data_IF_466003160054
#
_entry.id   IF_466003160054
#
_cell.length_a   1.000
_cell.length_b   1.000
_cell.length_c   1.000
_cell.angle_alpha   90.00
_cell.angle_beta   90.00
_cell.angle_gamma   90.00
#
_symmetry.space_group_name_H-M   'P 1'
#
loop_
_entity.id
_entity.type
_entity.pdbx_description
1 polymer ?
#
# COMPACT_ATOMS: atom_id res chain seq x y z
N UNK A 1 36.86 -27.81 -25.81
CA UNK A 1 35.55 -27.02 -25.06
C UNK A 1 35.88 -25.87 -24.38
N UNK A 2 35.69 -24.40 -24.55
CA UNK A 2 36.11 -23.03 -23.75
C UNK A 2 35.31 -22.69 -23.07
N UNK A 3 34.88 -22.90 -21.56
CA UNK A 3 33.52 -22.28 -20.93
C UNK A 3 33.66 -20.90 -20.95
N UNK A 4 32.62 -19.93 -21.46
CA UNK A 4 32.99 -18.60 -21.43
C UNK A 4 32.43 -18.35 -20.02
N UNK A 5 33.16 -17.51 -18.94
CA UNK A 5 33.39 -17.21 -17.68
C UNK A 5 31.93 -16.63 -17.36
N UNK A 6 31.22 -16.94 -16.76
CA UNK A 6 29.83 -15.63 -16.62
C UNK A 6 30.62 -14.77 -15.12
N UNK A 7 30.35 -13.83 -15.99
CA UNK A 7 30.17 -12.44 -15.25
C UNK A 7 30.85 -11.29 -15.96
N UNK A 8 30.99 -10.99 -17.17
CA UNK A 8 31.52 -10.28 -18.15
C UNK A 8 30.32 -9.60 -18.78
N UNK A 9 29.87 -8.84 -18.47
CA UNK A 9 28.75 -7.39 -19.46
C UNK A 9 29.37 -7.40 -20.61
N UNK A 10 28.16 -7.96 -21.66
CA UNK A 10 28.68 -7.68 -22.80
C UNK A 10 28.38 -6.12 -24.22
N UNK A 11 28.53 -5.59 -23.01
CA UNK A 11 28.70 -4.20 -23.02
C UNK A 11 30.09 -3.81 -23.03
N UNK A 12 30.50 -3.24 -24.45
CA UNK A 12 32.29 -2.49 -24.32
C UNK A 12 32.34 -1.41 -23.32
N UNK A 13 33.49 -2.14 -23.01
CA UNK A 13 34.11 -0.81 -21.87
C UNK A 13 33.81 0.36 -21.95
N UNK A 14 34.00 1.16 -23.15
CA UNK A 14 33.70 2.65 -23.37
C UNK A 14 31.92 3.21 -23.35
N UNK A 15 31.08 2.08 -23.28
CA UNK A 15 29.68 2.08 -22.92
C UNK A 15 29.53 1.92 -21.77
N UNK A 16 30.50 0.81 -21.21
CA UNK A 16 29.92 0.71 -20.10
C UNK A 16 30.30 2.20 -19.24
N UNK A 17 31.57 2.68 -19.06
CA UNK A 17 31.87 3.73 -18.64
C UNK A 17 30.75 4.54 -19.02
N UNK A 18 30.58 5.20 -19.93
CA UNK A 18 29.52 6.51 -20.50
C UNK A 18 28.13 6.27 -19.46
N UNK A 19 27.61 5.13 -19.42
CA UNK A 19 26.12 4.72 -19.09
C UNK A 19 26.19 4.34 -16.87
N UNK A 20 27.25 4.26 -16.84
CA UNK A 20 28.05 4.02 -15.35
C UNK A 20 28.17 5.49 -14.52
N UNK A 21 28.92 5.96 -15.42
CA UNK A 21 28.88 7.32 -15.25
C UNK A 21 27.44 8.81 -15.07
N UNK A 22 26.83 8.53 -16.25
CA UNK A 22 25.40 8.93 -16.12
C UNK A 22 24.45 8.19 -15.06
N UNK A 23 24.48 6.87 -14.95
CA UNK A 23 23.93 5.81 -13.96
C UNK A 23 24.39 6.63 -12.25
N UNK A 24 25.05 7.57 -11.95
CA UNK A 24 25.75 7.80 -10.82
C UNK A 24 25.35 9.27 -10.71
N UNK A 25 25.85 9.88 -11.53
CA UNK A 25 25.26 11.45 -11.53
C UNK A 25 23.26 11.58 -11.32
N UNK A 26 22.64 10.56 -12.04
CA UNK A 26 21.53 11.15 -11.63
C UNK A 26 20.79 9.52 -11.28
N UNK A 27 20.42 9.32 -10.34
CA UNK A 27 20.12 8.44 -9.58
C UNK A 27 18.60 8.17 -9.57
N UNK A 28 18.17 7.28 -10.42
CA UNK A 28 17.12 6.88 -10.80
C UNK A 28 16.57 6.92 -12.25
N UNK A 29 17.21 7.48 -12.69
CA UNK A 29 16.99 7.54 -14.23
C UNK A 29 16.75 6.23 -15.13
N UNK A 30 15.58 6.26 -15.96
CA UNK A 30 15.60 4.92 -16.62
C UNK A 30 16.21 4.75 -17.69
N UNK A 31 16.14 3.26 -18.16
CA UNK A 31 16.66 2.83 -18.94
C UNK A 31 16.46 3.14 -20.44
N UNK A 32 15.15 3.62 -20.61
CA UNK A 32 14.94 4.55 -22.08
C UNK A 32 15.34 5.81 -21.65
N UNK A 33 15.58 6.71 -21.05
CA UNK A 33 16.30 7.85 -21.04
C UNK A 33 17.39 7.64 -21.07
N UNK A 34 18.72 6.77 -20.75
CA UNK A 34 19.79 6.47 -20.93
C UNK A 34 20.12 6.42 -22.42
N UNK A 35 19.14 5.51 -22.91
CA UNK A 35 18.80 5.13 -24.57
C UNK A 35 18.83 6.01 -25.41
N UNK A 36 18.31 7.39 -24.89
CA UNK A 36 18.09 8.30 -25.83
C UNK A 36 18.78 9.51 -25.60
N UNK A 37 19.86 9.56 -24.89
CA UNK A 37 20.79 10.34 -24.12
C UNK A 37 21.70 10.27 -24.83
N UNK A 38 22.46 9.01 -24.37
CA UNK A 38 23.84 8.02 -24.75
C UNK A 38 23.42 7.65 -26.10
N UNK A 39 22.44 6.83 -26.82
CA UNK A 39 21.96 6.15 -28.05
C UNK A 39 22.39 5.24 -27.94
N UNK A 40 22.28 4.34 -27.00
CA UNK A 40 23.15 2.76 -25.98
C UNK A 40 21.91 2.16 -25.95
N UNK A 41 21.94 0.81 -26.66
CA UNK A 41 20.69 0.05 -26.13
C UNK A 41 20.39 -0.05 -24.94
N UNK A 42 18.90 -0.44 -24.40
CA UNK A 42 18.74 -0.43 -23.12
C UNK A 42 18.68 -1.56 -22.41
N UNK A 43 19.28 -2.62 -23.25
CA UNK A 43 19.47 -3.74 -22.79
C UNK A 43 21.14 -3.53 -22.12
N UNK A 44 22.09 -2.38 -22.72
CA UNK A 44 23.10 -2.46 -22.20
C UNK A 44 22.98 -1.49 -21.10
N UNK A 45 21.96 -0.68 -20.73
CA UNK A 45 21.73 -0.03 -19.75
C UNK A 45 21.69 -0.80 -18.72
N UNK A 46 20.71 -1.91 -18.81
CA UNK A 46 20.12 -2.43 -18.09
C UNK A 46 21.13 -3.38 -17.24
N UNK A 47 21.92 -3.64 -18.47
CA UNK A 47 23.56 -4.90 -17.90
C UNK A 47 24.52 -3.52 -16.80
N UNK A 48 24.49 -2.59 -17.41
CA UNK A 48 25.42 -2.11 -16.64
C UNK A 48 25.06 -1.38 -15.32
N UNK A 49 23.12 -0.86 -15.16
CA UNK A 49 22.77 -0.96 -13.40
C UNK A 49 23.01 -2.84 -12.77
N UNK A 50 23.21 -3.46 -13.02
CA UNK A 50 23.17 -5.18 -12.87
C UNK A 50 24.61 -4.92 -12.47
N UNK A 51 25.84 -4.44 -13.25
CA UNK A 51 26.77 -4.66 -12.80
C UNK A 51 27.39 -4.00 -11.95
N UNK A 52 26.62 -2.25 -11.44
CA UNK A 52 27.11 -1.63 -10.17
C UNK A 52 25.77 -1.83 -9.35
N UNK A 53 25.87 -3.41 -9.22
CA UNK A 53 24.42 -3.80 -8.03
C UNK A 53 23.35 -2.53 -7.71
N UNK A 54 22.60 -2.10 -8.60
CA UNK A 54 21.75 -0.77 -8.65
C UNK A 54 20.39 -1.78 -8.51
N UNK A 55 19.53 -1.47 -7.86
CA UNK A 55 18.58 -2.22 -8.01
C UNK A 55 17.76 -1.76 -9.80
N UNK A 56 17.26 -2.67 -10.41
CA UNK A 56 16.79 -2.32 -11.52
C UNK A 56 15.39 -1.62 -11.72
N UNK A 57 15.80 -0.36 -12.86
CA UNK A 57 14.74 0.93 -13.34
C UNK A 57 13.54 -0.25 -13.20
N UNK A 58 12.73 0.11 -12.68
CA UNK A 58 10.91 -0.36 -12.36
C UNK A 58 10.09 0.90 -12.67
N UNK A 59 9.93 1.17 -14.15
CA UNK A 59 8.92 2.04 -14.42
C UNK A 59 7.60 1.74 -13.98
N UNK A 60 7.21 2.26 -12.35
CA UNK A 60 6.46 2.32 -11.84
C UNK A 60 5.77 4.02 -12.16
N UNK A 61 4.48 4.08 -12.67
CA UNK A 61 3.86 5.41 -12.78
C UNK A 61 3.64 6.10 -10.87
N UNK A 62 4.53 6.55 -10.33
CA UNK A 62 4.17 7.50 -9.40
C UNK A 62 3.06 8.14 -9.55
N UNK A 63 1.71 7.29 -8.97
CA UNK A 63 0.50 8.33 -8.78
C UNK A 63 0.28 9.03 -7.75
N UNK A 64 0.27 10.72 -7.80
CA UNK A 64 0.10 11.19 -7.07
C UNK A 64 -1.00 11.50 -6.96
N UNK A 65 -1.93 12.68 -5.85
CA UNK A 65 -2.95 13.38 -5.86
C UNK A 65 -3.05 14.09 -7.23
N UNK A 66 -2.53 14.90 -7.39
CA UNK A 66 -2.17 15.93 -8.41
C UNK A 66 -2.57 14.97 -10.14
N UNK A 67 -1.97 14.07 -10.00
CA UNK A 67 -2.09 13.13 -11.48
C UNK A 67 -3.26 12.52 -11.30
N UNK A 68 -4.12 11.81 -10.44
CA UNK A 68 -4.67 11.25 -10.13
C UNK A 68 -6.24 12.37 -10.82
N UNK A 69 -5.65 13.83 -10.08
CA UNK A 69 -7.13 14.71 -10.30
C UNK A 69 -7.38 15.33 -12.03
N UNK A 70 -6.46 15.09 -13.01
CA UNK A 70 -5.61 15.49 -13.86
C UNK A 70 -6.76 14.78 -14.48
N UNK A 71 -7.00 13.54 -14.31
CA UNK A 71 -8.33 12.34 -14.93
C UNK A 71 -9.45 12.54 -13.79
N UNK A 72 -9.58 13.60 -13.34
CA UNK A 72 -11.41 13.63 -12.94
C UNK A 72 -11.76 14.92 -12.71
N UNK A 73 -13.37 14.98 -12.87
CA UNK A 73 -13.71 16.45 -12.58
C UNK A 73 -14.39 16.82 -11.21
N UNK A 74 -13.72 17.74 -10.59
CA UNK A 74 -13.86 18.33 -9.45
C UNK A 74 -15.41 18.67 -9.46
N UNK A 75 -16.42 18.30 -8.21
CA UNK A 75 -17.64 18.82 -8.15
C UNK A 75 -18.04 19.51 -6.99
N UNK A 76 -18.81 20.35 -6.48
CA UNK A 76 -19.40 20.99 -5.06
C UNK A 76 -19.67 20.41 -4.20
N UNK A 77 -19.17 20.42 -2.93
CA UNK A 77 -19.06 19.37 -2.17
C UNK A 77 -17.98 18.71 -2.07
N UNK A 78 -17.04 19.12 -2.14
CA UNK A 78 -15.51 18.31 -1.98
C UNK A 78 -15.53 17.07 -3.04
N UNK A 79 -16.51 17.11 -3.74
CA UNK A 79 -16.81 15.67 -4.50
C UNK A 79 -15.47 15.90 -6.07
N UNK A 80 -15.28 14.65 -5.93
CA UNK A 80 -14.24 14.65 -7.21
C UNK A 80 -14.68 13.44 -7.88
N UNK A 81 -15.17 13.17 -9.33
CA UNK A 81 -15.62 11.97 -9.83
C UNK A 81 -14.23 11.76 -11.06
N UNK A 82 -14.21 10.64 -10.94
CA UNK A 82 -13.15 10.21 -11.93
C UNK A 82 -13.98 9.78 -13.44
N UNK A 83 -13.02 10.45 -14.37
CA UNK A 83 -13.57 9.96 -15.44
C UNK A 83 -12.59 9.67 -16.58
N UNK A 84 -11.78 8.87 -15.87
CA UNK A 84 -10.80 7.79 -16.68
C UNK A 84 -11.55 6.71 -16.98
N UNK A 85 -10.75 5.28 -16.92
CA UNK A 85 -11.14 3.94 -17.19
C UNK A 85 -11.82 3.53 -16.25
N UNK A 86 -12.75 2.92 -16.14
CA UNK A 86 -13.73 1.85 -15.22
C UNK A 86 -13.24 0.33 -15.63
N UNK A 87 -13.45 -0.07 -14.75
CA UNK A 87 -13.56 -2.30 -14.89
C UNK A 87 -14.91 -2.19 -15.17
N UNK A 88 -14.91 -3.77 -15.45
CA UNK A 88 -16.59 -4.82 -15.78
C UNK A 88 -17.33 -4.29 -14.99
N UNK A 89 -17.12 -4.24 -13.57
CA UNK A 89 -18.09 -3.54 -12.64
C UNK A 89 -18.43 -2.22 -12.70
N UNK A 90 -18.17 -1.15 -13.01
CA UNK A 90 -17.74 -0.18 -13.18
C UNK A 90 -16.65 0.80 -12.03
N UNK A 91 -16.17 -0.40 -11.74
CA UNK A 91 -15.14 0.36 -10.37
C UNK A 91 -14.25 1.46 -11.20
N UNK A 92 -13.52 2.41 -10.76
CA UNK A 92 -12.98 3.40 -11.22
C UNK A 92 -11.41 2.65 -10.91
N UNK A 93 -10.44 2.46 -12.26
CA UNK A 93 -9.43 1.89 -12.41
C UNK A 93 -8.15 3.16 -12.65
N UNK A 94 -6.54 2.82 -12.26
CA UNK A 94 -5.96 3.63 -12.32
C UNK A 94 -4.90 2.65 -13.58
N UNK A 95 -5.13 1.37 -13.50
CA UNK A 95 -4.68 0.20 -14.76
C UNK A 95 -5.48 -0.97 -14.38
N UNK A 96 -4.51 -1.94 -14.75
CA UNK A 96 -5.33 -3.65 -14.77
C UNK A 96 -5.13 -4.42 -13.43
N UNK A 97 -4.49 -3.33 -12.33
CA UNK A 97 -4.01 -4.10 -11.34
C UNK A 97 -4.89 -3.29 -9.97
N UNK A 98 -4.66 -1.77 -10.34
CA UNK A 98 -4.69 -0.70 -9.21
C UNK A 98 -5.78 -0.10 -9.80
N UNK A 99 -6.99 -0.08 -8.18
CA UNK A 99 -8.63 0.62 -8.41
C UNK A 99 -7.76 2.09 -7.90
N UNK A 100 -8.56 3.46 -8.53
CA UNK A 100 -8.22 4.24 -8.05
C UNK A 100 -8.23 5.15 -6.64
N UNK A 101 -9.40 4.08 -5.98
CA UNK A 101 -10.19 4.26 -4.64
C UNK A 101 -8.94 3.68 -3.67
N UNK A 102 -8.51 2.60 -3.87
CA UNK A 102 -7.30 2.46 -3.38
C UNK A 102 -6.26 3.29 -3.26
N UNK A 103 -5.90 3.51 -4.45
CA UNK A 103 -4.50 4.54 -4.72
C UNK A 103 -4.83 5.94 -4.28
N UNK A 104 -6.23 6.52 -4.35
CA UNK A 104 -6.48 7.82 -3.59
C UNK A 104 -6.71 7.72 -1.89
N UNK A 105 -7.31 6.47 -1.90
CA UNK A 105 -7.07 6.07 -0.13
C UNK A 105 -6.03 6.51 0.73
N UNK A 106 -5.04 5.54 -0.13
CA UNK A 106 -4.04 5.59 0.39
C UNK A 106 -2.77 6.95 1.12
N UNK A 107 -3.29 7.58 -0.51
CA UNK A 107 -2.32 8.97 -0.58
C UNK A 107 -3.13 9.89 0.18
N UNK A 108 -4.55 9.85 0.62
CA UNK A 108 -5.35 10.95 1.59
C UNK A 108 -4.99 10.35 2.70
N UNK A 109 -4.65 8.95 3.42
CA UNK A 109 -4.84 9.09 4.69
C UNK A 109 -3.50 8.57 5.06
N UNK A 110 -2.83 8.13 4.58
CA UNK A 110 -1.57 7.85 4.50
C UNK A 110 -0.78 6.39 5.04
N UNK A 111 -1.95 5.50 4.60
CA UNK A 111 -1.77 4.17 5.32
C UNK A 111 -2.81 3.18 3.96
N UNK A 112 -2.25 2.11 3.98
CA UNK A 112 -2.62 0.48 3.11
C UNK A 112 -4.41 0.78 3.89
N UNK A 113 -5.03 0.71 2.63
CA UNK A 113 -6.68 0.39 3.08
C UNK A 113 -6.45 -1.33 3.74
N UNK A 114 -7.20 -1.07 4.71
CA UNK A 114 -7.79 -2.77 5.81
C UNK A 114 -8.78 -3.25 4.76
N UNK A 115 -8.81 -3.88 3.79
CA UNK A 115 -10.28 -4.94 2.52
C UNK A 115 -10.63 -3.73 2.09
N UNK A 116 -11.86 -3.88 1.91
CA UNK A 116 -12.27 -3.12 0.47
C UNK A 116 -12.34 -1.41 0.75
N UNK A 117 -12.26 -0.59 -0.11
CA UNK A 117 -12.36 0.10 -0.67
C UNK A 117 -13.72 0.59 -0.81
N UNK A 118 -14.52 2.11 -0.38
CA UNK A 118 -15.63 2.26 -0.71
C UNK A 118 -16.10 3.97 -0.78
N UNK A 119 -16.98 4.17 -1.59
CA UNK A 119 -17.63 5.67 -1.51
C UNK A 119 -18.35 5.39 -0.28
N UNK A 120 -18.67 6.50 0.26
CA UNK A 120 -19.56 7.13 1.68
C UNK A 120 -20.42 7.81 1.07
N UNK A 121 -20.11 8.64 -0.17
CA UNK A 121 -21.23 9.59 -0.50
C UNK A 121 -21.90 9.02 -1.53
N UNK A 122 -23.22 9.44 -1.73
CA UNK A 122 -23.97 8.87 -3.29
C UNK A 122 -23.82 9.22 -4.67
N UNK A 123 -22.33 9.98 -4.97
CA UNK A 123 -22.15 10.06 -6.03
C UNK A 123 -21.47 9.20 -6.44
N UNK A 124 -22.19 8.77 -7.54
CA UNK A 124 -21.19 7.56 -8.67
C UNK A 124 -20.10 7.87 -9.15
N UNK A 125 -18.80 6.82 -8.74
CA UNK A 125 -17.39 7.00 -9.58
C UNK A 125 -17.02 8.42 -8.47
N UNK A 126 -17.37 8.90 -7.39
CA UNK A 126 -16.43 9.65 -6.54
C UNK A 126 -15.39 9.09 -6.09
N UNK A 127 -14.31 9.57 -6.23
CA UNK A 127 -12.96 9.65 -5.65
C UNK A 127 -12.16 9.93 -4.46
N UNK A 128 -13.00 11.34 -4.31
CA UNK A 128 -12.20 12.14 -3.35
C UNK A 128 -12.10 11.65 -1.72
N UNK A 129 -10.53 11.29 -1.81
CA UNK A 129 -10.46 10.98 -0.36
C UNK A 129 -11.26 10.91 0.65
N UNK A 130 -11.55 11.87 1.46
CA UNK A 130 -12.42 12.20 2.44
C UNK A 130 -13.54 11.52 2.06
N UNK A 131 -14.37 10.86 1.06
CA UNK A 131 -15.40 10.40 0.52
C UNK A 131 -15.37 9.08 0.75
N UNK A 132 -14.14 8.52 0.92
CA UNK A 132 -13.32 6.67 0.88
C UNK A 132 -13.02 6.46 2.01
N UNK A 133 -13.76 5.34 2.35
CA UNK A 133 -13.68 4.62 3.70
C UNK A 133 -13.31 3.13 3.34
N UNK A 134 -12.09 2.05 4.29
CA UNK A 134 -12.21 0.75 4.08
C UNK A 134 -13.10 -0.20 4.62
N UNK A 135 -12.63 -0.91 5.21
CA UNK A 135 -13.64 -1.64 6.01
C UNK A 135 -13.71 -1.14 7.25
N UNK A 136 -12.47 -1.23 7.68
CA UNK A 136 -11.78 -0.40 9.17
C UNK A 136 -12.36 0.94 9.18
N UNK A 137 -12.67 2.07 8.51
CA UNK A 137 -13.56 3.36 8.98
C UNK A 137 -14.59 3.14 8.51
N UNK A 138 -15.28 2.06 7.90
CA UNK A 138 -16.93 1.60 8.21
C UNK A 138 -16.94 0.94 9.60
N UNK A 139 -15.98 0.45 10.04
CA UNK A 139 -16.32 -0.24 11.34
C UNK A 139 -16.54 0.97 12.62
N UNK A 140 -15.98 1.29 12.94
CA UNK A 140 -15.56 2.74 13.25
C UNK A 140 -17.05 3.54 13.91
N UNK A 141 -17.74 3.55 12.52
CA UNK A 141 -18.72 4.37 12.23
C UNK A 141 -20.25 4.25 14.06
N UNK A 142 -20.45 4.90 14.47
CA UNK A 142 -21.36 5.05 15.33
C UNK A 142 -22.80 4.48 15.41
N UNK A 143 -23.16 2.95 15.37
CA UNK A 143 -24.22 2.31 15.39
C UNK A 143 -24.05 1.65 14.22
N UNK A 144 -22.79 0.67 13.65
CA UNK A 144 -22.69 -0.33 13.17
C UNK A 144 -22.08 -1.11 14.10
N UNK A 145 -22.98 -2.27 14.30
CA UNK A 145 -22.41 -3.56 15.11
C UNK A 145 -21.42 -4.57 14.82
N UNK A 146 -21.60 -4.68 13.37
CA UNK A 146 -20.97 -5.72 13.15
C UNK A 146 -19.97 -5.47 11.54
N UNK A 147 -18.83 -5.98 11.14
CA UNK A 147 -17.96 -5.80 10.21
C UNK A 147 -17.71 -7.09 9.32
N UNK A 148 -18.53 -7.85 8.50
CA UNK A 148 -18.52 -8.81 8.00
C UNK A 148 -18.85 -10.04 8.90
N UNK A 149 -19.37 -10.12 9.67
CA UNK A 149 -20.02 -11.06 11.18
C UNK A 149 -18.65 -11.02 12.30
N UNK A 150 -17.97 -9.45 12.50
CA UNK A 150 -17.06 -8.92 13.42
C UNK A 150 -17.77 -8.31 14.55
N UNK A 151 -17.80 -8.25 15.54
CA UNK A 151 -18.54 -7.26 16.60
C UNK A 151 -17.65 -6.33 17.12
N UNK A 152 -18.11 -4.96 16.52
CA UNK A 152 -17.18 -4.29 16.57
C UNK A 152 -17.47 -2.90 18.18
N UNK A 153 -18.59 -3.68 18.69
CA UNK A 153 -18.88 -3.44 19.91
C UNK A 153 -17.98 -4.08 20.98
N UNK A 154 -17.96 -4.95 21.09
CA UNK A 154 -17.03 -6.03 21.60
C UNK A 154 -15.30 -5.56 21.50
N UNK A 155 -14.90 -5.23 20.11
CA UNK A 155 -13.44 -4.96 19.66
C UNK A 155 -12.93 -3.49 20.64
N UNK A 156 -14.52 -2.80 20.36
CA UNK A 156 -13.94 -1.40 21.00
C UNK A 156 -14.12 -1.31 22.24
N UNK A 157 -15.23 -2.31 23.19
CA UNK A 157 -15.26 -2.82 24.58
C UNK A 157 -14.06 -3.49 24.78
N UNK A 158 -13.11 -4.09 24.64
CA UNK A 158 -12.21 -4.54 24.78
C UNK A 158 -10.77 -3.61 24.48
N UNK A 159 -10.91 -2.67 23.48
CA UNK A 159 -9.77 -1.57 23.80
C UNK A 159 -9.84 -0.35 24.77
N UNK A 160 -11.41 -0.03 25.53
CA UNK A 160 -11.52 1.31 25.73
C UNK A 160 -11.97 1.07 27.30
N UNK A 161 -12.42 -0.08 27.70
CA UNK A 161 -12.55 -0.38 29.15
C UNK A 161 -11.67 -1.24 30.23
N UNK A 162 -11.96 -1.02 31.26
CA UNK A 162 -11.19 -1.84 32.09
C UNK A 162 -11.67 -3.37 32.53
N UNK A 163 -10.76 -3.84 32.80
CA UNK A 163 -11.59 -5.66 33.17
C UNK A 163 -12.73 -5.52 33.85
N UNK A 164 -13.45 -6.23 33.32
CA UNK A 164 -12.96 -7.73 32.49
C UNK A 164 -13.63 -7.30 31.01
N UNK A 165 -12.27 -7.46 30.15
CA UNK A 165 -12.39 -7.71 28.71
C UNK A 165 -13.94 -8.80 27.86
N UNK A 166 -14.62 -7.99 27.19
CA UNK A 166 -15.24 -9.01 26.47
C UNK A 166 -14.77 -10.04 25.51
N UNK A 167 -14.44 -10.71 25.41
CA UNK A 167 -14.21 -12.33 24.34
C UNK A 167 -14.70 -12.24 23.40
N UNK A 168 -12.98 -11.82 22.58
CA UNK A 168 -12.92 -11.70 21.27
C UNK A 168 -12.50 -12.90 20.64
N UNK A 169 -13.55 -13.09 19.23
CA UNK A 169 -13.31 -14.47 18.72
C UNK A 169 -11.53 -14.19 18.10
N UNK A 170 -10.90 -14.84 17.18
CA UNK A 170 -9.68 -14.92 16.39
C UNK A 170 -9.41 -13.64 15.15
N UNK A 171 -10.63 -13.23 14.43
CA UNK A 171 -10.60 -12.42 13.64
C UNK A 171 -10.63 -10.86 13.87
N UNK A 172 -11.42 -10.51 15.05
CA UNK A 172 -12.09 -9.70 15.90
C UNK A 172 -10.85 -9.25 16.82
N UNK A 173 -9.52 -10.19 16.85
CA UNK A 173 -8.56 -10.09 17.92
C UNK A 173 -7.79 -9.62 17.04
N UNK A 174 -7.87 -9.94 16.09
CA UNK A 174 -6.54 -9.54 14.28
C UNK A 174 -7.14 -8.13 14.16
N UNK A 175 -8.36 -8.36 14.10
CA UNK A 175 -9.19 -6.41 14.12
C UNK A 175 -8.37 -5.52 14.87
N UNK A 176 -8.66 -5.63 15.80
CA UNK A 176 -8.59 -4.97 17.35
C UNK A 176 -6.80 -4.91 17.29
N UNK A 177 -6.17 -5.78 17.14
CA UNK A 177 -4.75 -5.80 17.10
C UNK A 177 -4.23 -4.95 16.37
N UNK A 178 -4.88 -4.91 14.88
CA UNK A 178 -4.38 -3.63 13.86
C UNK A 178 -5.02 -2.17 14.02
N UNK A 179 -5.65 -2.24 14.52
CA UNK A 179 -6.85 -0.82 15.20
C UNK A 179 -6.08 -0.34 16.60
N UNK A 180 -5.11 -0.99 17.21
CA UNK A 180 -4.63 -0.02 18.14
C UNK A 180 -3.49 0.53 17.85
N UNK A 181 -2.93 1.67 18.51
CA UNK A 181 -1.36 2.12 18.42
C UNK A 181 -0.39 1.57 19.12
N UNK A 182 0.75 0.46 18.93
CA UNK A 182 1.26 -0.13 19.17
C UNK A 182 2.25 0.60 20.55
N UNK A 183 2.62 2.09 19.70
CA UNK A 183 3.32 3.06 20.58
C UNK A 183 2.18 3.27 22.12
N UNK A 184 0.97 3.52 22.31
CA UNK A 184 0.35 3.42 23.70
C UNK A 184 0.80 2.27 25.00
N UNK A 185 0.67 0.90 24.01
CA UNK A 185 1.21 -0.24 24.65
C UNK A 185 2.97 -0.78 25.50
N UNK A 186 3.77 0.77 24.79
CA UNK A 186 4.60 0.07 25.57
C UNK A 186 5.17 -0.61 26.33
N UNK A 187 5.71 -1.90 26.86
CA UNK A 187 5.58 -2.34 28.19
C UNK A 187 4.74 -2.86 28.66
N UNK A 188 3.65 -2.77 28.16
CA UNK A 188 1.97 -3.25 28.96
C UNK A 188 1.53 -4.44 27.51
N UNK A 189 2.39 -5.06 26.90
CA UNK A 189 2.01 -6.07 25.87
C UNK A 189 1.39 -7.27 26.19
N UNK A 190 1.63 -7.95 27.50
CA UNK A 190 0.67 -8.73 28.10
C UNK A 190 -1.05 -8.03 28.94
N UNK A 191 -0.67 -6.68 28.74
CA UNK A 191 -2.41 -6.14 29.08
C UNK A 191 -3.00 -6.61 27.84
N UNK A 192 -2.42 -5.80 26.73
CA UNK A 192 -3.14 -5.60 25.29
C UNK A 192 -3.37 -7.43 25.02
N UNK A 193 -2.63 -8.38 25.10
CA UNK A 193 -2.93 -9.95 24.76
C UNK A 193 -4.03 -9.93 25.45
N UNK A 194 -4.15 -9.85 26.88
CA UNK A 194 -5.58 -10.05 27.81
C UNK A 194 -6.54 -9.45 27.48
N UNK A 195 -6.50 -8.46 26.68
CA UNK A 195 -7.76 -7.55 26.24
C UNK A 195 -8.18 -8.24 25.09
N UNK A 196 -7.21 -8.26 24.31
CA UNK A 196 -7.36 -9.17 23.20
C UNK A 196 -8.10 -10.72 22.82
N UNK A 197 -7.93 -11.31 23.80
CA UNK A 197 -8.33 -12.65 24.11
C UNK A 197 -7.02 -13.82 23.27
N UNK A 198 -5.78 -12.84 23.57
CA UNK A 198 -4.91 -14.07 22.95
C UNK A 198 -4.02 -14.22 23.84
N UNK A 199 -2.87 -15.17 23.65
CA UNK A 199 -1.60 -15.83 24.28
C UNK A 199 -0.74 -14.63 24.05
N UNK A 200 0.37 -13.97 25.02
CA UNK A 200 1.34 -13.39 24.75
C UNK A 200 2.04 -13.44 23.31
N UNK A 201 2.60 -15.12 23.51
CA UNK A 201 3.33 -15.57 22.16
C UNK A 201 2.91 -15.00 21.02
N UNK A 202 1.33 -15.43 20.99
CA UNK A 202 0.82 -14.47 19.70
C UNK A 202 1.07 -13.17 19.59
N UNK A 203 0.63 -12.42 20.45
CA UNK A 203 1.02 -10.92 20.90
C UNK A 203 2.05 -10.23 19.96
N UNK A 204 3.40 -11.32 21.23
CA UNK A 204 4.77 -10.65 20.20
C UNK A 204 5.00 -11.32 19.49
N UNK A 205 4.22 -12.25 18.58
CA UNK A 205 4.15 -12.68 16.85
C UNK A 205 3.64 -11.33 16.08
N UNK A 206 2.51 -11.39 16.26
CA UNK A 206 1.87 -10.43 15.64
C UNK A 206 2.23 -8.76 15.84
N UNK A 207 3.31 -8.91 16.87
CA UNK A 207 3.76 -7.17 16.66
C UNK A 207 5.59 -7.41 15.89
N UNK A 208 6.25 -8.28 16.11
CA UNK A 208 6.62 -8.68 14.73
C UNK A 208 6.76 -8.70 13.69
N UNK A 209 5.34 -9.10 13.01
CA UNK A 209 5.44 -9.51 11.54
C UNK A 209 4.00 -9.25 10.95
N UNK A 210 3.63 -8.40 12.09
CA UNK A 210 1.65 -7.91 11.95
C UNK A 210 1.13 -9.09 11.84
N UNK A 211 -0.30 -8.38 12.17
CA UNK A 211 -1.37 -9.62 12.51
C UNK A 211 -1.98 -9.86 10.83
N UNK A 212 -2.39 -11.47 11.00
CA UNK A 212 -2.83 -11.50 9.40
C UNK A 212 -4.10 -11.10 8.90
N UNK A 213 -4.65 -11.14 8.55
CA UNK A 213 -6.07 -10.40 7.63
C UNK A 213 -6.75 -11.06 8.66
N UNK A 214 -7.95 -9.85 9.17
CA UNK A 214 -8.83 -10.54 9.92
C UNK A 214 -9.93 -11.39 9.29
N UNK A 215 -10.19 -11.06 7.69
CA UNK A 215 -10.81 -11.57 6.61
C UNK A 215 -9.81 -12.99 5.99
#
# INVERSE_FOLDING_TARGET
>A
MTGRPWGRSSVAPAVWERVARLLKEEPGISDSEVHRRLRVGRRAAAAVRRDLGMVPYRAGTVWTLERIAEQARPLRGGHLIWEGRVGQGGTPMLNRVLSVNQAVFRLHHGREPLGRVYGTCRRKRCIAGAHLRDDLLCALDPGRLTVRGLDLQAIRAALSCDPPYPPLNIGEARLAFRLVDLADYEGRGRELAARLSITPRTFERWKAKGAPSPW
#
